data_IF_308486084957
#
_entry.id   IF_308486084957
#
_cell.length_a   1.000
_cell.length_b   1.000
_cell.length_c   1.000
_cell.angle_alpha   90.00
_cell.angle_beta   90.00
_cell.angle_gamma   90.00
#
_symmetry.space_group_name_H-M   'P 1'
#
loop_
_entity.id
_entity.type
_entity.pdbx_description
1 polymer ?
#
# COMPACT_ATOMS: atom_id res chain seq x y z
N UNK A 1 9.92 10.43 -13.23
CA UNK A 1 9.26 9.54 -14.31
C UNK A 1 10.32 8.35 -15.04
N UNK A 2 11.62 8.99 -15.57
CA UNK A 2 12.94 8.09 -15.69
C UNK A 2 12.77 7.16 -14.63
N UNK A 3 13.13 7.06 -13.52
CA UNK A 3 13.79 6.25 -12.73
C UNK A 3 12.11 5.03 -12.08
N UNK A 4 10.87 5.80 -12.35
CA UNK A 4 9.51 4.70 -12.44
C UNK A 4 9.77 3.88 -13.61
N UNK A 5 9.61 4.42 -14.97
CA UNK A 5 10.06 3.91 -16.10
C UNK A 5 10.90 2.05 -15.87
N UNK A 6 12.42 3.04 -15.32
CA UNK A 6 13.35 2.23 -15.44
C UNK A 6 12.91 0.81 -14.66
N UNK A 7 11.96 0.97 -13.57
CA UNK A 7 11.40 0.04 -12.59
C UNK A 7 10.88 -1.09 -12.98
N UNK A 8 9.89 -0.74 -14.18
CA UNK A 8 8.87 -1.16 -15.08
C UNK A 8 9.61 -2.24 -15.95
N UNK A 9 10.77 -1.37 -16.50
CA UNK A 9 11.46 -2.44 -17.28
C UNK A 9 12.66 -3.22 -16.93
N UNK A 10 13.18 -4.56 -17.58
CA UNK A 10 12.75 -4.90 -19.27
C UNK A 10 11.02 -5.76 -18.72
N UNK A 11 10.47 -5.82 -19.62
CA UNK A 11 8.89 -6.54 -18.60
C UNK A 11 9.34 -8.04 -18.42
N UNK A 12 8.60 -8.50 -17.30
CA UNK A 12 8.62 -9.70 -16.43
C UNK A 12 8.06 -10.85 -17.46
N UNK A 13 8.32 -12.00 -17.61
CA UNK A 13 7.69 -13.07 -18.51
C UNK A 13 6.97 -13.75 -17.35
N UNK A 14 5.76 -14.71 -17.37
CA UNK A 14 5.10 -15.53 -16.78
C UNK A 14 5.93 -16.51 -15.84
N UNK A 15 7.09 -17.11 -16.37
CA UNK A 15 8.31 -17.78 -15.40
C UNK A 15 8.83 -17.24 -14.84
N UNK A 16 9.36 -15.99 -15.29
CA UNK A 16 10.35 -15.56 -14.11
C UNK A 16 9.47 -14.49 -12.90
N UNK A 17 8.15 -14.34 -12.79
CA UNK A 17 7.42 -13.90 -12.08
C UNK A 17 7.67 -14.25 -10.78
N UNK A 18 8.00 -15.91 -10.15
CA UNK A 18 7.74 -16.28 -9.11
C UNK A 18 9.36 -16.18 -8.59
N UNK A 19 10.32 -16.39 -9.10
CA UNK A 19 12.05 -16.35 -8.88
C UNK A 19 12.07 -14.71 -8.88
N UNK A 20 11.30 -13.51 -9.19
CA UNK A 20 10.87 -12.06 -9.01
C UNK A 20 10.60 -11.88 -7.91
N UNK A 21 9.32 -12.38 -7.29
CA UNK A 21 8.76 -12.14 -6.25
C UNK A 21 8.89 -12.81 -4.87
N UNK A 22 10.31 -13.56 -5.43
CA UNK A 22 10.82 -14.42 -3.68
C UNK A 22 11.21 -13.79 -2.57
N UNK A 23 11.16 -13.74 -1.76
CA UNK A 23 11.16 -13.03 -0.01
C UNK A 23 12.83 -13.35 -0.21
N UNK A 24 13.42 -12.69 0.31
CA UNK A 24 14.66 -12.82 0.60
C UNK A 24 14.95 -12.40 2.35
N UNK A 25 14.01 -11.96 2.69
CA UNK A 25 13.74 -11.80 4.77
C UNK A 25 12.58 -12.55 4.92
N UNK A 26 13.02 -12.90 6.09
CA UNK A 26 12.33 -13.89 6.64
C UNK A 26 10.91 -13.09 7.08
N UNK A 27 9.54 -13.55 6.54
CA UNK A 27 8.13 -13.01 6.40
C UNK A 27 7.43 -14.21 7.86
N UNK A 28 6.34 -13.22 7.93
CA UNK A 28 5.27 -14.18 9.03
C UNK A 28 4.56 -15.22 7.85
N UNK A 29 4.63 -16.51 8.55
CA UNK A 29 3.86 -17.29 7.55
C UNK A 29 2.44 -16.94 7.23
N UNK A 30 2.35 -16.64 5.64
CA UNK A 30 1.02 -16.22 5.04
C UNK A 30 1.41 -14.55 4.72
N UNK A 31 2.29 -13.66 5.18
CA UNK A 31 2.35 -12.81 4.77
C UNK A 31 3.18 -12.24 3.53
N UNK A 32 4.17 -13.28 3.04
CA UNK A 32 4.89 -13.10 1.95
C UNK A 32 4.28 -12.90 0.67
N UNK A 33 4.76 -11.89 -0.01
CA UNK A 33 4.03 -12.19 -1.47
C UNK A 33 3.54 -13.46 -2.27
N UNK A 34 2.89 -13.14 -2.76
CA UNK A 34 2.30 -14.45 -3.34
C UNK A 34 1.76 -14.53 -4.71
N UNK A 35 1.87 -15.64 -5.83
CA UNK A 35 1.31 -15.25 -6.93
C UNK A 35 0.40 -16.59 -7.08
N UNK A 36 -1.19 -16.32 -7.31
CA UNK A 36 -2.17 -17.46 -7.41
C UNK A 36 -2.44 -17.76 -9.20
N UNK A 37 -1.69 -18.44 -9.58
CA UNK A 37 -2.47 -18.71 -11.30
C UNK A 37 -4.11 -19.45 -11.20
N UNK A 38 -4.75 -18.55 -12.38
CA UNK A 38 -6.07 -19.18 -12.62
C UNK A 38 -6.62 -20.21 -13.05
N UNK A 39 -5.11 -20.99 -13.53
CA UNK A 39 -4.96 -22.61 -13.76
C UNK A 39 -4.03 -22.96 -13.16
N UNK A 40 -4.17 -24.07 -12.63
CA UNK A 40 -2.87 -24.84 -11.22
C UNK A 40 -1.94 -25.82 -12.53
N UNK A 41 -1.11 -25.19 -12.40
CA UNK A 41 0.17 -25.41 -13.09
C UNK A 41 0.02 -25.01 -14.76
N UNK A 42 -0.32 -24.05 -14.97
CA UNK A 42 -0.30 -22.91 -16.44
C UNK A 42 0.01 -22.08 -15.86
N UNK A 43 1.50 -21.86 -16.32
CA UNK A 43 2.03 -19.86 -15.93
C UNK A 43 1.74 -19.40 -17.49
N UNK A 44 0.59 -18.79 -17.59
CA UNK A 44 -0.10 -17.73 -18.84
C UNK A 44 -0.56 -16.65 -18.25
N UNK A 45 -0.29 -16.03 -18.98
CA UNK A 45 -1.09 -14.44 -19.01
C UNK A 45 -2.96 -15.40 -19.41
N UNK A 46 -3.46 -13.88 -18.05
CA UNK A 46 -5.05 -14.43 -18.62
C UNK A 46 -5.01 -12.80 -18.64
N UNK A 47 -6.85 -13.28 -19.43
CA UNK A 47 -7.43 -11.21 -19.98
C UNK A 47 -6.85 -9.91 -18.96
N UNK A 48 -7.13 -11.00 -17.47
CA UNK A 48 -7.00 -9.72 -16.50
C UNK A 48 -6.53 -10.70 -15.31
N UNK A 49 -4.80 -9.80 -14.85
CA UNK A 49 -4.64 -9.86 -13.29
C UNK A 49 -4.80 -9.08 -12.74
N UNK A 50 -5.78 -9.77 -11.66
CA UNK A 50 -5.44 -9.27 -9.87
C UNK A 50 -4.48 -8.82 -9.33
N UNK A 51 -4.02 -7.70 -8.82
CA UNK A 51 -2.65 -6.98 -8.09
C UNK A 51 -3.60 -6.34 -7.12
N UNK A 52 -2.48 -6.97 -5.66
CA UNK A 52 -3.98 -6.22 -4.52
C UNK A 52 -2.34 -6.17 -3.47
N UNK A 53 -2.77 -4.71 -3.17
CA UNK A 53 -1.46 -3.87 -2.54
C UNK A 53 -2.46 -3.70 -1.10
N UNK A 54 -2.01 -4.72 0.64
CA UNK A 54 -2.51 -4.14 1.95
C UNK A 54 -2.28 -2.36 2.36
N UNK A 55 -3.03 -2.87 3.41
CA UNK A 55 -3.09 -1.27 4.37
C UNK A 55 -1.41 -1.27 5.09
N UNK A 56 -1.84 -0.09 5.16
CA UNK A 56 -0.52 0.15 6.73
C UNK A 56 -0.58 -0.61 8.09
N UNK A 57 0.56 -1.21 8.47
CA UNK A 57 1.12 -2.11 9.47
C UNK A 57 -0.11 -3.68 9.48
N UNK A 58 -0.50 -3.68 7.89
CA UNK A 58 -1.41 -4.98 7.71
C UNK A 58 -0.44 -6.09 6.97
N UNK A 59 -0.78 -6.97 6.11
CA UNK A 59 -0.40 -7.40 5.39
C UNK A 59 -1.37 -8.31 4.28
N UNK A 60 -0.85 -9.20 2.90
CA UNK A 60 -1.92 -9.93 2.51
C UNK A 60 -3.18 -10.57 3.11
N UNK A 61 -3.29 -10.77 4.44
CA UNK A 61 -3.94 -11.64 5.12
C UNK A 61 -5.44 -10.22 5.20
N UNK A 62 -4.90 -9.08 4.87
CA UNK A 62 -5.97 -7.98 5.88
C UNK A 62 -7.51 -8.13 5.09
N UNK A 63 -7.84 -8.36 4.34
CA UNK A 63 -9.18 -9.11 3.60
C UNK A 63 -9.17 -10.08 2.63
N UNK A 64 -8.51 -10.90 3.34
CA UNK A 64 -8.68 -12.34 2.49
C UNK A 64 -9.67 -13.12 3.38
N UNK A 65 -10.55 -14.06 2.27
CA UNK A 65 -10.58 -14.21 0.69
C UNK A 65 -10.45 -13.06 -0.38
N UNK A 66 -10.94 -11.89 -0.36
CA UNK A 66 -11.48 -11.21 -1.18
C UNK A 66 -11.10 -11.05 -2.63
N UNK A 67 -9.36 -11.08 -2.35
CA UNK A 67 -9.04 -11.14 -3.68
C UNK A 67 -9.08 -12.11 -4.31
N UNK A 68 -8.68 -13.43 -4.02
CA UNK A 68 -8.80 -14.80 -4.31
C UNK A 68 -10.56 -15.21 -5.15
N UNK A 69 -11.13 -14.38 -4.29
CA UNK A 69 -12.61 -14.58 -4.82
C UNK A 69 -12.73 -13.72 -6.11
N UNK A 70 -12.25 -12.79 -6.24
CA UNK A 70 -12.66 -11.88 -7.46
C UNK A 70 -11.59 -12.75 -8.72
N UNK A 71 -10.08 -12.69 -8.22
CA UNK A 71 -9.72 -13.47 -8.81
C UNK A 71 -9.86 -14.80 -9.54
N UNK A 72 -11.19 -15.22 -8.94
CA UNK A 72 -11.54 -16.80 -9.36
C UNK A 72 -12.91 -16.19 -10.44
N UNK A 73 -13.40 -15.33 -10.04
CA UNK A 73 -14.87 -15.26 -10.79
C UNK A 73 -14.46 -14.20 -11.77
N UNK A 74 -12.80 -14.06 -12.02
CA UNK A 74 -12.49 -13.57 -13.17
C UNK A 74 -11.93 -14.52 -14.24
N UNK A 75 -11.59 -15.70 -13.77
CA UNK A 75 -10.48 -16.10 -14.15
C UNK A 75 -9.21 -16.11 -14.25
N UNK A 76 -9.01 -14.84 -13.53
CA UNK A 76 -7.60 -13.94 -13.58
C UNK A 76 -6.50 -15.07 -12.63
N UNK A 77 -5.54 -14.21 -12.93
CA UNK A 77 -3.56 -14.77 -12.05
C UNK A 77 -3.94 -13.58 -11.21
N UNK A 78 -3.74 -14.13 -10.02
CA UNK A 78 -3.71 -13.00 -8.66
C UNK A 78 -2.26 -13.05 -8.03
N UNK A 79 -1.73 -11.65 -7.92
CA UNK A 79 -0.50 -11.16 -7.17
C UNK A 79 -0.81 -10.37 -6.27
N UNK A 80 -0.79 -10.84 -4.93
CA UNK A 80 -1.08 -10.02 -3.67
C UNK A 80 0.55 -9.90 -3.00
N UNK A 81 0.84 -8.68 -3.42
CA UNK A 81 1.83 -7.69 -3.24
C UNK A 81 1.81 -7.52 -1.89
N UNK A 82 3.46 -7.60 -0.98
CA UNK A 82 3.74 -7.16 0.41
C UNK A 82 4.53 -6.20 0.34
N UNK A 83 4.17 -4.75 1.26
CA UNK A 83 4.69 -3.59 1.09
C UNK A 83 5.77 -3.89 2.09
N UNK A 84 7.12 -2.79 1.73
CA UNK A 84 8.15 -3.24 2.53
C UNK A 84 8.12 -3.06 3.57
N UNK A 85 8.57 -3.77 4.84
CA UNK A 85 8.92 -3.36 6.39
C UNK A 85 7.21 -4.08 7.22
N UNK A 86 6.23 -4.65 6.42
CA UNK A 86 5.51 -4.93 6.89
C UNK A 86 5.91 -6.92 6.50
N UNK A 87 4.17 -7.46 7.29
CA UNK A 87 4.34 -8.74 7.25
C UNK A 87 5.64 -9.52 7.62
N UNK A 88 6.62 -8.86 8.64
CA UNK A 88 8.19 -9.43 8.98
C UNK A 88 7.96 -10.04 9.71
N UNK A 89 8.48 -11.85 9.89
CA UNK A 89 8.67 -12.78 11.40
C UNK A 89 9.58 -11.35 12.12
N UNK A 90 9.20 -11.65 13.01
CA UNK A 90 9.83 -11.04 14.26
C UNK A 90 11.03 -12.12 14.68
N UNK A 91 12.27 -11.39 15.10
CA UNK A 91 13.53 -12.92 15.68
C UNK A 91 12.72 -12.93 17.03
N UNK A 92 13.18 -14.50 17.39
CA UNK A 92 12.47 -15.04 18.24
C UNK A 92 13.64 -14.47 19.79
N UNK A 93 14.74 -13.68 19.46
CA UNK A 93 15.80 -13.19 20.38
C UNK A 93 15.13 -11.48 20.72
N UNK A 94 14.07 -10.90 19.72
CA UNK A 94 13.82 -9.49 20.17
C UNK A 94 12.82 -9.67 21.66
N UNK A 95 13.38 -8.56 22.39
CA UNK A 95 12.18 -8.19 23.68
C UNK A 95 11.20 -8.25 23.31
N UNK A 96 10.49 -8.35 24.12
CA UNK A 96 9.00 -7.90 24.07
C UNK A 96 8.11 -6.92 23.56
N UNK A 97 9.02 -6.15 23.81
CA UNK A 97 9.27 -4.69 24.38
C UNK A 97 9.95 -3.93 23.48
N UNK A 98 10.29 -4.75 22.68
CA UNK A 98 10.93 -4.25 21.41
C UNK A 98 9.70 -4.17 19.84
N UNK A 99 9.34 -2.95 19.85
CA UNK A 99 8.11 -2.79 18.86
C UNK A 99 8.35 -3.35 17.58
N UNK A 100 7.67 -4.38 16.88
CA UNK A 100 7.81 -4.70 15.34
C UNK A 100 8.12 -3.55 14.40
N UNK A 101 7.69 -2.18 14.93
CA UNK A 101 7.76 -0.71 14.45
C UNK A 101 8.94 -0.44 14.34
N UNK A 102 10.28 -0.73 14.68
CA UNK A 102 11.50 -0.32 14.24
C UNK A 102 11.63 -0.91 12.91
N UNK A 103 11.21 -2.24 12.21
CA UNK A 103 11.41 -2.63 10.80
C UNK A 103 10.10 -1.63 9.87
N UNK A 104 8.98 -1.35 10.37
CA UNK A 104 8.35 -0.03 9.36
C UNK A 104 8.85 1.62 9.55
N UNK A 105 9.27 1.77 10.50
CA UNK A 105 10.18 2.85 10.53
C UNK A 105 11.06 2.92 9.83
N UNK A 106 11.99 1.81 9.82
CA UNK A 106 13.38 1.84 8.89
C UNK A 106 13.35 1.43 7.32
N UNK A 107 12.15 0.70 7.33
CA UNK A 107 12.01 -0.53 5.95
C UNK A 107 10.84 0.52 5.03
N UNK A 108 9.78 0.78 5.25
CA UNK A 108 8.29 1.70 4.91
C UNK A 108 8.51 2.82 4.71
N UNK A 109 10.04 3.33 4.14
CA UNK A 109 9.94 4.80 3.43
C UNK A 109 9.18 4.75 2.53
N UNK A 110 9.01 6.62 2.04
CA UNK A 110 7.77 6.61 1.24
C UNK A 110 8.79 6.29 -0.63
N UNK A 111 10.01 6.39 -0.78
CA UNK A 111 10.39 5.82 -2.45
C UNK A 111 10.68 4.35 -1.96
N UNK A 112 10.61 3.10 -0.70
CA UNK A 112 10.46 2.03 -0.86
C UNK A 112 8.44 1.58 -1.56
N UNK A 113 7.74 1.89 -0.39
CA UNK A 113 6.50 1.88 -1.00
C UNK A 113 6.18 2.53 -2.39
N UNK A 114 6.77 3.32 -3.16
CA UNK A 114 6.09 3.64 -4.38
C UNK A 114 7.22 2.51 -5.16
N UNK A 115 8.30 2.06 -5.07
CA UNK A 115 8.92 0.82 -5.67
C UNK A 115 8.03 0.21 -5.61
N UNK A 116 7.77 -0.84 -4.29
CA UNK A 116 6.70 -2.28 -4.02
C UNK A 116 5.49 -1.58 -5.00
N UNK A 117 5.11 -0.42 -5.39
CA UNK A 117 3.96 0.19 -6.39
C UNK A 117 3.60 -0.54 -7.20
N UNK A 118 5.23 0.58 -7.66
CA UNK A 118 5.87 0.10 -9.90
C UNK A 118 5.98 -1.44 -9.34
N UNK A 119 6.66 -2.25 -8.83
CA UNK A 119 6.85 -3.93 -8.95
C UNK A 119 5.69 -4.64 -9.06
N UNK A 120 4.16 -4.04 -7.73
CA UNK A 120 3.65 -4.49 -8.42
C UNK A 120 2.71 -4.60 -9.69
N UNK A 121 2.91 -3.42 -10.29
CA UNK A 121 1.88 -3.55 -11.88
C UNK A 121 3.11 -4.26 -12.69
N UNK A 122 4.09 -4.06 -12.58
CA UNK A 122 5.32 -4.84 -13.03
C UNK A 122 4.52 -6.24 -13.34
N UNK A 123 4.51 -6.88 -11.68
CA UNK A 123 4.20 -8.34 -11.88
C UNK A 123 2.47 -8.36 -12.47
N UNK A 124 1.88 -7.41 -11.88
CA UNK A 124 0.92 -7.81 -12.57
C UNK A 124 0.35 -7.44 -14.11
N UNK A 125 1.28 -6.38 -14.95
CA UNK A 125 1.79 -6.55 -16.55
C UNK A 125 1.99 -8.16 -16.81
N UNK A 126 2.86 -8.65 -16.12
CA UNK A 126 3.51 -10.09 -16.28
C UNK A 126 2.54 -11.25 -16.28
N UNK A 127 1.11 -10.88 -15.60
CA UNK A 127 0.44 -12.01 -15.45
C UNK A 127 -0.87 -11.90 -15.73
N UNK A 128 -1.03 -11.09 -16.72
CA UNK A 128 -2.59 -10.44 -17.55
C UNK A 128 -2.65 -8.84 -18.29
N UNK A 129 -3.01 -9.61 -19.75
CA UNK A 129 -3.38 -8.51 -20.62
C UNK A 129 -3.61 -6.89 -19.66
N UNK A 130 -4.50 -6.70 -18.96
CA UNK A 130 -5.22 -5.93 -18.11
C UNK A 130 -4.79 -5.91 -16.60
N UNK A 131 -4.46 -4.84 -15.99
CA UNK A 131 -4.27 -5.42 -14.41
C UNK A 131 -5.42 -4.40 -14.08
N UNK A 132 -6.31 -5.30 -12.57
CA UNK A 132 -7.15 -4.83 -11.99
C UNK A 132 -6.22 -4.54 -10.76
N UNK A 133 -6.38 -2.89 -10.14
CA UNK A 133 -5.64 -2.77 -8.76
C UNK A 133 -6.73 -2.89 -7.64
N UNK A 134 -6.55 -3.44 -6.79
CA UNK A 134 -6.85 -3.61 -5.62
C UNK A 134 -6.27 -3.26 -4.25
N UNK A 135 -6.40 -2.49 -3.81
CA UNK A 135 -5.74 -1.52 -2.53
C UNK A 135 -6.72 -1.31 -1.26
N UNK A 136 -6.25 -1.42 -0.11
CA UNK A 136 -6.93 -1.39 0.92
C UNK A 136 -6.02 -0.06 1.69
N UNK A 137 -6.42 1.06 1.93
CA UNK A 137 -6.10 2.17 3.08
C UNK A 137 -4.97 2.59 2.22
N UNK A 138 -4.04 2.65 2.81
CA UNK A 138 -2.37 2.74 1.94
C UNK A 138 -1.96 2.47 1.15
N UNK A 139 -2.88 1.05 0.68
CA UNK A 139 -2.31 0.26 -0.93
C UNK A 139 -3.32 0.84 -1.45
N UNK A 140 -4.55 1.63 -1.33
CA UNK A 140 -5.53 2.16 -2.10
C UNK A 140 -4.81 3.56 -2.69
N UNK A 141 -4.04 4.34 -1.62
CA UNK A 141 -3.48 5.23 -2.07
C UNK A 141 -2.53 5.13 -2.93
N UNK A 142 -1.64 3.91 -2.83
CA UNK A 142 -0.51 3.15 -3.98
C UNK A 142 -1.43 3.20 -5.18
N UNK A 143 -2.03 2.59 -5.57
CA UNK A 143 -2.99 1.91 -6.16
C UNK A 143 -3.70 3.48 -7.24
N UNK A 144 -4.24 4.27 -6.58
CA UNK A 144 -4.80 5.48 -7.12
C UNK A 144 -3.23 5.96 -8.12
N UNK A 145 -2.28 6.33 -7.04
CA UNK A 145 -1.16 6.96 -7.63
C UNK A 145 -0.21 6.30 -8.68
N UNK A 146 -0.48 4.94 -8.55
CA UNK A 146 0.16 4.23 -9.77
C UNK A 146 -1.43 4.77 -11.38
N UNK A 147 -2.30 4.48 -11.20
CA UNK A 147 -2.75 4.87 -11.53
C UNK A 147 -3.34 5.97 -12.83
N UNK A 148 -2.92 7.07 -12.04
CA UNK A 148 -2.53 8.76 -11.90
C UNK A 148 -1.50 8.66 -12.59
N UNK A 149 -0.11 7.99 -12.51
CA UNK A 149 1.22 8.34 -12.70
C UNK A 149 1.79 7.14 -13.94
N UNK A 150 1.54 6.27 -13.80
CA UNK A 150 2.20 4.93 -14.72
C UNK A 150 1.15 4.63 -15.48
N UNK A 151 -0.30 4.03 -15.28
CA UNK A 151 -1.08 3.59 -15.82
C UNK A 151 -1.03 4.14 -17.59
N UNK A 152 -1.05 3.19 -18.20
CA UNK A 152 -1.84 3.59 -19.39
C UNK A 152 -2.87 2.99 -19.79
N UNK A 153 -3.70 2.41 -20.70
CA UNK A 153 -4.70 1.97 -20.98
C UNK A 153 -4.77 0.56 -20.74
N UNK A 154 -3.90 0.04 -20.18
CA UNK A 154 -3.67 -1.48 -19.27
C UNK A 154 -3.99 -1.74 -17.90
N UNK A 155 -4.39 -0.33 -17.40
CA UNK A 155 -5.15 -0.61 -16.14
C UNK A 155 -6.55 -0.94 -15.83
N UNK A 156 -7.39 -1.81 -16.12
CA UNK A 156 -8.50 -2.32 -16.15
C UNK A 156 -9.37 -1.68 -15.36
N UNK A 157 -9.16 -1.68 -14.12
CA UNK A 157 -10.33 -1.36 -13.02
C UNK A 157 -9.20 -0.61 -11.55
N UNK A 158 -9.78 -0.22 -10.47
CA UNK A 158 -9.18 0.01 -9.43
C UNK A 158 -10.80 -0.69 -8.85
N UNK A 159 -10.28 -1.38 -7.30
CA UNK A 159 -11.05 -1.68 -6.24
C UNK A 159 -10.42 -0.57 -4.72
N UNK A 160 -11.10 -0.04 -4.57
CA UNK A 160 -10.02 0.76 -3.44
C UNK A 160 -11.13 0.89 -2.25
N UNK A 161 -10.44 -0.13 -1.43
CA UNK A 161 -11.16 -0.15 0.21
C UNK A 161 -11.03 0.68 1.42
N UNK A 162 -11.70 1.30 1.92
CA UNK A 162 -11.45 2.26 3.05
C UNK A 162 -9.74 3.28 2.67
N UNK A 163 -10.00 3.86 1.20
CA UNK A 163 -8.09 4.48 0.49
C UNK A 163 -8.30 6.18 1.63
N UNK A 164 -7.03 5.52 2.64
CA UNK A 164 -6.00 6.67 3.04
C UNK A 164 -5.70 7.72 2.34
N UNK A 165 -6.45 9.08 1.41
CA UNK A 165 -6.37 10.06 1.38
C UNK A 165 -5.87 10.99 2.45
N UNK A 166 -6.14 11.13 3.20
CA UNK A 166 -6.21 11.71 4.62
C UNK A 166 -6.03 10.58 5.58
N UNK A 167 -5.74 11.30 7.08
CA UNK A 167 -6.07 10.68 8.51
C UNK A 167 -7.27 11.61 9.40
N UNK A 168 -8.34 10.29 9.73
CA UNK A 168 -9.43 10.91 10.90
C UNK A 168 -8.96 11.25 12.07
N UNK A 169 -7.81 11.63 12.03
CA UNK A 169 -7.05 12.42 13.46
C UNK A 169 -7.18 13.94 13.70
N UNK A 170 -8.24 14.29 14.66
CA UNK A 170 -8.44 15.78 15.02
C UNK A 170 -7.60 16.95 14.55
N UNK A 171 -6.29 16.25 15.03
CA UNK A 171 -4.98 17.32 14.54
C UNK A 171 -4.38 17.30 13.69
N UNK A 172 -4.70 15.98 12.95
CA UNK A 172 -4.42 16.04 11.48
C UNK A 172 -3.94 16.86 10.67
N UNK A 173 -5.11 17.97 10.45
CA UNK A 173 -5.17 19.66 9.50
C UNK A 173 -4.18 20.40 10.31
N UNK A 174 -3.89 20.13 11.75
CA UNK A 174 -3.07 21.19 12.04
C UNK A 174 -1.38 21.01 12.15
N UNK A 175 -1.18 19.32 11.98
CA UNK A 175 0.15 19.10 12.05
C UNK A 175 0.47 18.88 10.29
N UNK A 176 -0.50 19.07 9.18
CA UNK A 176 -0.05 19.07 8.21
C UNK A 176 0.14 20.18 7.46
N UNK A 177 0.38 21.61 7.86
CA UNK A 177 0.84 22.92 7.76
C UNK A 177 2.32 23.00 8.10
N UNK A 178 2.22 22.66 9.43
CA UNK A 178 4.24 22.86 9.81
C UNK A 178 4.69 21.45 9.51
N UNK A 179 4.38 20.44 8.91
CA UNK A 179 4.84 19.55 8.66
C UNK A 179 5.31 19.48 7.27
N UNK A 180 4.50 20.11 6.41
CA UNK A 180 4.75 20.75 4.84
C UNK A 180 6.12 21.27 4.99
N UNK A 181 5.99 23.12 5.77
CA UNK A 181 6.93 23.52 5.90
C UNK A 181 7.90 23.03 6.12
N UNK A 182 8.39 22.38 7.51
CA UNK A 182 9.50 21.56 8.01
C UNK A 182 10.65 20.57 6.47
N UNK A 183 9.38 20.03 5.83
CA UNK A 183 9.85 19.30 4.62
C UNK A 183 11.23 20.49 3.56
N UNK A 184 10.84 21.79 3.56
CA UNK A 184 11.82 22.64 2.79
C UNK A 184 13.52 23.04 3.53
N UNK A 185 13.51 21.93 4.59
CA UNK A 185 14.60 21.65 5.65
C UNK A 185 15.42 21.13 4.83
N UNK A 186 16.72 20.53 5.02
CA UNK A 186 17.64 20.07 5.04
C UNK A 186 17.02 18.46 5.82
N UNK A 187 17.06 17.01 5.29
CA UNK A 187 16.42 16.16 5.73
C UNK A 187 17.38 16.02 7.18
N UNK A 188 18.48 15.97 7.32
CA UNK A 188 19.50 16.07 8.38
C UNK A 188 18.34 16.57 9.67
N UNK A 189 17.75 17.93 9.60
CA UNK A 189 17.25 18.77 10.20
C UNK A 189 15.13 18.31 10.47
N UNK A 190 14.79 18.13 9.23
CA UNK A 190 13.64 17.78 9.21
C UNK A 190 13.01 16.81 9.62
N UNK A 191 13.85 15.59 9.62
CA UNK A 191 13.20 14.22 9.95
C UNK A 191 13.18 13.78 11.52
N UNK A 192 14.03 14.66 12.47
CA UNK A 192 14.48 13.88 14.13
C UNK A 192 13.37 15.38 14.27
N UNK A 193 13.20 16.86 13.87
CA UNK A 193 11.93 17.71 14.52
C UNK A 193 10.93 17.20 14.48
N UNK A 194 10.44 16.60 12.92
CA UNK A 194 9.14 16.04 12.62
C UNK A 194 8.92 14.59 13.40
N UNK A 195 10.01 13.79 13.84
CA UNK A 195 9.92 12.75 14.65
C UNK A 195 9.29 13.00 16.12
N UNK A 196 10.41 14.43 16.52
CA UNK A 196 9.74 14.73 18.23
C UNK A 196 8.46 15.45 17.70
N UNK A 197 7.86 16.39 17.32
CA UNK A 197 6.53 17.04 16.98
C UNK A 197 6.06 15.81 17.45
N UNK A 198 5.56 14.59 16.28
CA UNK A 198 5.22 13.62 16.70
C UNK A 198 4.98 12.55 17.82
N UNK A 199 6.48 12.67 18.57
CA UNK A 199 6.01 12.08 19.98
C UNK A 199 5.57 12.59 20.62
N UNK A 200 5.85 14.23 20.86
CA UNK A 200 4.99 15.18 21.65
C UNK A 200 4.02 14.97 21.85
N UNK A 201 2.90 15.44 20.48
CA UNK A 201 1.70 15.57 20.43
C UNK A 201 1.04 13.94 20.12
N UNK A 202 1.45 12.97 20.08
CA UNK A 202 0.82 11.56 19.73
C UNK A 202 1.63 10.13 20.24
N UNK A 203 2.62 10.86 20.95
CA UNK A 203 3.42 10.25 22.32
C UNK A 203 4.55 9.07 21.01
N UNK A 204 5.37 8.28 21.55
CA UNK A 204 6.39 7.63 21.04
C UNK A 204 6.03 6.33 20.25
N UNK A 205 4.80 5.68 20.24
CA UNK A 205 4.71 4.31 20.14
C UNK A 205 2.83 4.19 19.90
N UNK A 206 2.64 4.11 19.01
CA UNK A 206 1.43 3.51 18.20
C UNK A 206 1.22 2.26 19.01
N UNK A 207 0.39 1.64 19.32
CA UNK A 207 -0.41 0.36 19.88
C UNK A 207 -1.91 0.22 18.51
N UNK A 208 -2.25 -0.96 18.40
CA UNK A 208 -2.57 -1.20 17.12
C UNK A 208 -4.15 -1.98 17.64
N UNK A 209 -5.14 -1.37 17.60
CA UNK A 209 -6.16 -2.39 18.62
C UNK A 209 -5.97 -3.40 17.83
N UNK A 210 -6.31 -5.07 18.61
CA UNK A 210 -6.33 -6.27 18.04
C UNK A 210 -7.88 -6.80 18.41
N UNK A 211 -8.16 -7.27 16.75
CA UNK A 211 -9.84 -7.66 16.58
C UNK A 211 -10.12 -9.14 17.06
N UNK A 212 -8.47 -10.02 16.88
CA UNK A 212 -8.60 -11.16 17.81
C UNK A 212 -7.09 -11.59 17.32
N UNK A 213 -7.11 -13.36 17.84
CA UNK A 213 -5.63 -13.50 17.60
C UNK A 213 -4.72 -14.05 16.13
N UNK A 214 -5.99 -14.11 15.52
CA UNK A 214 -5.52 -14.01 13.84
C UNK A 214 -5.45 -12.43 13.73
N UNK A 215 -5.85 -11.43 13.40
CA UNK A 215 -5.39 -10.07 13.40
C UNK A 215 -4.05 -9.46 14.14
N UNK A 216 -4.14 -9.96 15.22
CA UNK A 216 -2.72 -10.08 15.76
C UNK A 216 -1.33 -10.77 14.92
N UNK A 217 -1.85 -11.94 14.89
CA UNK A 217 -0.81 -12.49 14.35
C UNK A 217 -0.55 -11.75 12.72
N UNK A 218 -0.84 -11.43 12.12
CA UNK A 218 -0.41 -10.46 10.51
C UNK A 218 -0.44 -8.68 10.47
N UNK A 219 -0.66 -8.24 12.02
CA UNK A 219 -0.49 -7.18 11.88
C UNK A 219 0.85 -6.61 12.84
N UNK A 220 1.31 -5.54 12.43
CA UNK A 220 2.17 -5.00 13.45
C UNK A 220 1.28 -4.18 14.26
N UNK A 221 1.36 -4.99 15.80
CA UNK A 221 0.56 -4.42 16.98
C UNK A 221 1.28 -3.21 17.65
N UNK A 222 2.15 -3.05 17.63
CA UNK A 222 3.30 -1.83 18.06
C UNK A 222 4.33 -1.28 17.43
N UNK A 223 4.44 -0.13 16.70
CA UNK A 223 5.93 0.40 16.13
C UNK A 223 5.50 1.81 16.82
N UNK A 224 6.86 2.04 16.39
CA UNK A 224 7.40 4.05 16.62
C UNK A 224 6.25 4.53 16.17
N UNK A 225 5.41 5.92 16.27
CA UNK A 225 4.81 7.02 15.91
C UNK A 225 5.38 7.71 14.73
N UNK A 226 6.70 7.56 14.98
CA UNK A 226 7.58 8.35 14.26
C UNK A 226 7.46 7.37 12.26
N UNK A 227 7.13 6.30 12.61
CA UNK A 227 6.84 5.77 11.54
C UNK A 227 5.65 6.29 10.36
N UNK A 228 4.40 6.68 11.06
CA UNK A 228 3.42 7.35 10.49
C UNK A 228 3.87 8.61 9.14
N UNK A 229 5.49 8.99 9.55
CA UNK A 229 5.96 10.07 8.65
C UNK A 229 5.68 9.60 7.08
N UNK A 230 6.14 8.35 7.09
CA UNK A 230 6.19 8.16 5.95
C UNK A 230 4.86 7.61 5.50
N UNK A 231 3.94 7.29 6.28
CA UNK A 231 2.62 7.33 5.55
C UNK A 231 2.59 9.03 5.26
N UNK A 232 2.86 9.63 6.05
CA UNK A 232 2.08 11.18 5.96
C UNK A 232 2.63 11.64 4.16
N UNK A 233 3.92 11.11 3.94
CA UNK A 233 5.10 12.23 2.93
C UNK A 233 4.37 11.33 1.80
N UNK A 234 3.80 9.56 1.95
CA UNK A 234 2.72 9.26 1.12
C UNK A 234 2.30 9.83 0.43
N UNK A 235 0.83 10.21 1.36
CA UNK A 235 -0.66 11.25 1.77
C UNK A 235 -0.07 12.77 0.80
N UNK A 236 1.20 13.27 1.12
CA UNK A 236 1.37 14.49 0.69
C UNK A 236 2.01 14.30 -0.65
N UNK A 237 2.57 13.20 -1.00
CA UNK A 237 2.88 12.98 -2.58
C UNK A 237 1.66 12.43 -3.19
N UNK A 238 0.74 12.11 -3.19
CA UNK A 238 -0.71 11.63 -3.89
C UNK A 238 -1.43 13.42 -3.85
N UNK A 239 -1.15 14.63 -2.62
CA UNK A 239 -2.09 15.49 -3.25
C UNK A 239 -0.93 16.09 -4.13
N UNK A 240 -0.19 16.05 -4.60
CA UNK A 240 0.48 16.69 -5.95
C UNK A 240 0.17 15.96 -7.09
N UNK A 241 -0.47 15.03 -7.18
CA UNK A 241 -0.77 13.96 -8.23
C UNK A 241 -2.36 14.51 -8.78
N UNK A 242 -2.60 14.62 -9.90
CA UNK A 242 -3.53 14.84 -10.91
C UNK A 242 -4.42 13.66 -10.74
N UNK A 243 -5.18 13.59 -10.19
CA UNK A 243 -6.06 12.14 -10.27
C UNK A 243 -7.09 12.27 -10.69
N UNK A 244 -7.38 13.28 -11.66
CA UNK A 244 -8.13 13.36 -12.64
C UNK A 244 -7.19 12.34 -14.11
N UNK A 245 -6.23 12.56 -13.75
CA UNK A 245 -5.65 11.18 -14.68
C UNK A 245 -6.10 10.02 -14.83
N UNK A 246 -6.90 9.50 -13.54
CA UNK A 246 -7.43 8.17 -13.39
C UNK A 246 -8.37 7.86 -14.03
N UNK A 247 -8.07 7.65 -15.64
CA UNK A 247 -9.36 6.96 -16.41
C UNK A 247 -9.85 5.85 -16.25
N UNK A 248 -9.49 4.68 -15.26
CA UNK A 248 -9.92 3.17 -15.23
C UNK A 248 -10.92 3.58 -13.99
N UNK A 249 -12.38 2.85 -14.83
CA UNK A 249 -13.07 2.28 -13.68
C UNK A 249 -13.24 2.18 -12.33
N UNK A 250 -13.20 2.86 -11.30
CA UNK A 250 -13.40 3.16 -10.13
C UNK A 250 -14.29 2.30 -9.13
N UNK A 251 -14.36 1.30 -8.33
CA UNK A 251 -14.93 1.13 -6.94
C UNK A 251 -14.56 1.50 -5.93
N UNK A 252 -15.18 2.27 -5.01
CA UNK A 252 -14.74 2.46 -3.54
C UNK A 252 -15.31 2.16 -3.03
N UNK A 253 -15.13 1.19 -1.68
CA UNK A 253 -15.61 0.90 -0.04
C UNK A 253 -15.47 1.44 0.54
N UNK A 254 -16.36 2.62 1.20
CA UNK A 254 -16.11 3.39 2.37
C UNK A 254 -16.76 2.76 3.48
N UNK A 255 -16.19 2.98 5.12
CA UNK A 255 -17.30 2.85 5.81
C UNK A 255 -17.63 4.62 6.32
N UNK A 256 -18.58 5.06 6.58
CA UNK A 256 -18.82 6.44 6.93
C UNK A 256 -18.46 6.57 8.41
N UNK A 257 -18.33 5.97 9.00
CA UNK A 257 -17.53 5.85 10.62
C UNK A 257 -16.56 5.06 10.88
N UNK A 258 -15.55 4.98 9.72
CA UNK A 258 -14.04 4.63 9.99
C UNK A 258 -12.75 5.70 10.58
N UNK A 259 -12.61 5.02 12.01
CA UNK A 259 -12.27 5.69 12.71
C UNK A 259 -10.56 6.40 12.57
N UNK A 260 -10.11 6.06 11.25
CA UNK A 260 -8.44 5.95 11.15
C UNK A 260 -8.31 6.58 10.03
N UNK A 261 -9.56 6.87 8.53
CA UNK A 261 -9.26 7.67 7.80
C UNK A 261 -9.74 8.98 7.42
N UNK A 262 -9.64 10.08 6.98
CA UNK A 262 -10.61 11.00 6.56
C UNK A 262 -11.46 10.49 5.31
N UNK A 263 -12.81 10.14 5.70
CA UNK A 263 -13.87 10.05 5.24
C UNK A 263 -13.93 11.19 3.90
N UNK A 264 -14.65 12.03 4.37
CA UNK A 264 -14.40 13.07 3.54
C UNK A 264 -13.70 13.54 2.53
N UNK A 265 -12.54 13.47 2.60
CA UNK A 265 -11.49 13.40 1.85
C UNK A 265 -11.22 12.33 0.81
N UNK A 266 -11.72 11.60 1.79
CA UNK A 266 -11.97 10.21 0.40
C UNK A 266 -13.10 10.25 -0.31
N UNK A 267 -14.30 10.43 -0.10
CA UNK A 267 -15.22 10.96 -1.06
C UNK A 267 -14.89 12.11 -2.05
N UNK A 268 -14.30 13.27 -1.73
CA UNK A 268 -14.27 14.40 -2.58
C UNK A 268 -12.92 13.72 -3.09
N UNK A 269 -11.71 13.22 -3.00
CA UNK A 269 -11.17 12.83 -3.81
C UNK A 269 -11.59 11.98 -4.94
N UNK A 270 -12.35 10.91 -4.98
CA UNK A 270 -12.91 9.88 -5.27
C UNK A 270 -14.57 10.64 -6.61
N UNK A 271 -14.76 12.03 -6.09
CA UNK A 271 -15.35 12.60 -7.24
C UNK A 271 -14.48 13.34 -8.21
N UNK A 272 -13.10 13.68 -7.66
CA UNK A 272 -12.07 14.26 -8.92
C UNK A 272 -11.30 13.02 -9.75
N UNK A 273 -11.94 11.83 -9.49
CA UNK A 273 -11.03 10.80 -10.26
C UNK A 273 -11.87 11.16 -11.95
N UNK A 274 -11.14 10.72 -12.85
CA UNK A 274 -11.46 11.45 -14.48
C UNK A 274 -11.97 10.32 -14.73
N UNK A 275 -12.47 9.05 -14.05
CA UNK A 275 -13.35 8.01 -14.74
C UNK A 275 -14.36 8.33 -15.02
N UNK A 276 -15.05 7.79 -15.87
CA UNK A 276 -16.49 7.87 -16.42
C UNK A 276 -17.17 7.10 -15.75
N UNK A 277 -16.99 5.55 -14.98
CA UNK A 277 -17.54 4.75 -13.88
C UNK A 277 -17.24 5.29 -12.46
N UNK A 278 -18.05 5.22 -11.91
CA UNK A 278 -17.57 5.13 -10.46
C UNK A 278 -18.74 4.61 -9.71
#
# INVERSE_FOLDING_TARGET
AAEARALLEPPLTCEEVEAFVRETKPTTEGAAKSVTWATRGLRRPTEFAVVYIHGWAACRQEIAPTPQLLARALGANLYCHRLSGHGRRREESAPASSPDGDILLREATPGRLFRDALEALRVGRALGDRVILVGVSTGAALCTWLAATQAGDDVAALVLVSPCFGLGHPLYPLLKIPFAALRLLPAVLCRPLRAAAIALLLGRTKRVFQRGAEHARFNALVYPQAALLHLLDVLFSLERVDVARVAAPTFVALNERDPVIDVGRAAALFHRLGCGSK
#
